data_IF_121120747724
#
_entry.id   IF_121120747724
#
_cell.length_a   1.000
_cell.length_b   1.000
_cell.length_c   1.000
_cell.angle_alpha   90.00
_cell.angle_beta   90.00
_cell.angle_gamma   90.00
#
_symmetry.space_group_name_H-M   'P 1'
#
loop_
_entity.id
_entity.type
_entity.pdbx_description
1 polymer ?
#
# COMPACT_ATOMS: atom_id res chain seq x y z
N UNK A 1 7.86 -7.36 25.46
CA UNK A 1 6.53 -7.01 25.63
C UNK A 1 6.35 -7.95 24.85
N UNK A 2 5.39 -8.99 25.12
CA UNK A 2 4.62 -9.69 24.70
C UNK A 2 3.74 -9.13 23.40
N UNK A 3 3.98 -9.26 22.30
CA UNK A 3 2.90 -8.94 20.95
C UNK A 3 1.50 -9.61 21.51
N UNK A 4 0.49 -9.12 21.52
CA UNK A 4 -0.62 -9.74 21.58
C UNK A 4 -1.03 -10.42 20.47
N UNK A 5 -0.68 -10.17 19.23
CA UNK A 5 -0.97 -10.56 18.03
C UNK A 5 -0.21 -11.70 17.25
N UNK A 6 0.68 -12.15 17.79
CA UNK A 6 2.02 -12.64 17.71
C UNK A 6 1.24 -14.16 17.66
N UNK A 7 0.34 -14.59 18.67
CA UNK A 7 -0.11 -15.59 18.86
C UNK A 7 -1.36 -16.31 17.64
N UNK A 8 -2.17 -15.57 17.19
CA UNK A 8 -3.06 -15.65 16.17
C UNK A 8 -2.45 -16.25 14.74
N UNK A 9 -2.40 -17.34 14.66
CA UNK A 9 -1.35 -17.85 13.37
C UNK A 9 -2.22 -17.11 11.57
N UNK A 10 -3.36 -16.76 11.49
CA UNK A 10 -3.83 -16.07 10.88
C UNK A 10 -3.32 -14.39 10.45
N UNK A 11 -2.43 -13.93 11.77
CA UNK A 11 -2.52 -12.49 11.99
C UNK A 11 -0.75 -12.99 11.42
N UNK A 12 0.05 -13.77 11.21
CA UNK A 12 1.46 -13.77 11.11
C UNK A 12 1.80 -14.28 9.40
N UNK A 13 0.26 -14.35 8.51
CA UNK A 13 0.59 -14.95 7.33
C UNK A 13 1.43 -13.38 6.33
N UNK A 14 1.18 -12.48 6.21
CA UNK A 14 1.48 -11.39 5.78
C UNK A 14 3.29 -11.21 5.64
N UNK A 15 3.56 -11.14 6.79
CA UNK A 15 5.20 -11.29 6.83
C UNK A 15 6.07 -12.48 6.99
N UNK A 16 5.13 -13.42 7.21
CA UNK A 16 5.76 -14.86 7.44
C UNK A 16 5.23 -15.60 6.19
N UNK A 17 4.47 -15.79 6.36
CA UNK A 17 3.18 -16.75 5.20
C UNK A 17 3.61 -16.23 3.88
N UNK A 18 3.66 -15.14 3.92
CA UNK A 18 3.70 -14.42 2.08
C UNK A 18 5.26 -14.22 2.38
N UNK A 19 6.33 -14.06 3.36
CA UNK A 19 7.53 -14.06 3.13
C UNK A 19 7.82 -12.70 2.97
N UNK A 20 7.40 -12.05 3.32
CA UNK A 20 7.59 -9.88 3.04
C UNK A 20 8.45 -9.75 3.78
N UNK A 21 8.68 -9.83 5.05
CA UNK A 21 9.54 -9.08 5.97
C UNK A 21 11.16 -8.62 5.85
N UNK A 22 11.46 -9.89 5.04
CA UNK A 22 12.62 -9.50 4.31
C UNK A 22 13.00 -8.42 3.02
N UNK A 23 11.79 -8.14 2.52
CA UNK A 23 11.61 -7.04 1.36
C UNK A 23 11.44 -6.06 1.99
N UNK A 24 10.48 -5.78 3.10
CA UNK A 24 10.27 -4.58 4.24
C UNK A 24 11.79 -4.23 4.60
N UNK A 25 12.69 -5.13 5.03
CA UNK A 25 13.96 -4.64 5.86
C UNK A 25 14.72 -4.57 4.92
N UNK A 26 14.56 -4.24 3.66
CA UNK A 26 15.85 -3.98 2.50
C UNK A 26 15.27 -2.64 2.24
N UNK A 27 14.15 -2.43 2.02
CA UNK A 27 13.70 -0.67 1.38
C UNK A 27 13.58 0.10 2.82
N UNK A 28 13.32 -0.29 4.04
CA UNK A 28 13.05 0.50 4.76
C UNK A 28 13.92 0.38 6.12
N UNK A 29 14.76 0.04 6.05
CA UNK A 29 15.44 -0.10 7.33
C UNK A 29 16.03 1.02 7.45
N UNK A 30 16.14 2.08 6.28
CA UNK A 30 16.49 3.11 6.54
C UNK A 30 15.51 4.10 7.26
N UNK A 31 13.89 3.66 7.35
CA UNK A 31 13.21 4.57 7.77
C UNK A 31 12.89 4.31 9.45
N UNK A 32 14.01 3.31 10.00
CA UNK A 32 13.46 2.29 11.31
C UNK A 32 13.70 3.08 12.53
N UNK A 33 14.36 4.30 12.57
CA UNK A 33 14.46 5.09 13.59
C UNK A 33 14.28 6.65 13.28
N UNK A 34 13.54 6.97 12.10
CA UNK A 34 13.34 7.99 11.65
C UNK A 34 12.12 8.35 11.95
N UNK A 35 11.44 9.81 12.38
CA UNK A 35 9.68 10.25 12.52
C UNK A 35 9.41 10.03 10.99
N UNK A 36 8.39 9.24 10.67
CA UNK A 36 7.82 9.30 9.42
C UNK A 36 6.04 9.10 9.67
N UNK A 37 5.97 9.21 8.51
CA UNK A 37 4.22 8.88 8.34
C UNK A 37 3.90 7.97 7.37
N UNK A 38 3.48 6.89 8.12
CA UNK A 38 2.75 5.66 7.39
C UNK A 38 1.52 5.50 6.84
N UNK A 39 1.02 5.16 5.87
CA UNK A 39 -0.21 5.06 5.54
C UNK A 39 -0.88 3.50 5.15
N UNK A 40 -1.56 2.79 5.75
CA UNK A 40 -1.95 1.27 5.34
C UNK A 40 -3.38 1.39 5.01
N UNK A 41 -3.56 0.91 4.16
CA UNK A 41 -5.19 0.71 3.18
C UNK A 41 -4.95 -0.94 3.15
N UNK A 42 -6.67 -1.26 3.96
CA UNK A 42 -6.22 -2.60 3.86
C UNK A 42 -6.21 -3.14 5.40
N UNK A 43 -6.38 -2.44 6.54
CA UNK A 43 -5.53 -2.85 7.82
C UNK A 43 -6.06 -3.79 8.51
N UNK A 44 -7.29 -4.24 8.24
CA UNK A 44 -8.43 -5.53 8.65
C UNK A 44 -8.03 -5.42 10.38
N UNK A 45 -7.54 -6.79 10.49
CA UNK A 45 -7.00 -7.18 11.87
C UNK A 45 -5.95 -6.02 12.53
N UNK A 46 -5.03 -5.98 11.66
CA UNK A 46 -4.19 -4.97 12.27
C UNK A 46 -3.07 -5.58 12.56
N UNK A 47 -2.44 -6.50 11.98
CA UNK A 47 -1.44 -7.60 12.72
C UNK A 47 0.02 -6.61 11.86
N UNK A 48 -0.44 -6.21 10.48
CA UNK A 48 1.19 -5.38 10.10
C UNK A 48 1.13 -4.28 10.66
N UNK A 49 0.29 -3.33 11.10
CA UNK A 49 0.10 -2.37 11.50
C UNK A 49 0.81 -2.70 13.23
N UNK A 50 0.14 -3.38 14.20
CA UNK A 50 1.12 -4.12 15.29
C UNK A 50 2.80 -3.84 14.90
N UNK A 51 3.17 -4.94 13.59
CA UNK A 51 4.20 -5.35 13.39
C UNK A 51 5.16 -3.99 12.70
N UNK A 52 4.31 -2.58 12.26
CA UNK A 52 4.95 -1.80 11.73
C UNK A 52 5.15 -0.62 13.24
N UNK A 53 4.43 -0.89 14.01
CA UNK A 53 4.72 0.49 15.12
C UNK A 53 5.11 -0.40 16.52
N UNK A 54 5.97 -1.38 16.19
CA UNK A 54 7.10 -2.15 17.02
C UNK A 54 8.34 -1.85 15.86
N UNK A 55 8.10 -1.76 14.89
CA UNK A 55 9.80 -1.69 13.89
C UNK A 55 9.82 -0.40 13.72
N UNK A 56 9.12 0.48 13.65
CA UNK A 56 9.25 2.11 13.49
C UNK A 56 8.71 2.69 14.60
N UNK A 57 9.75 2.92 15.58
CA UNK A 57 9.76 3.20 17.31
C UNK A 57 9.24 5.00 16.78
N UNK A 58 9.33 5.63 16.14
CA UNK A 58 8.93 7.35 15.88
C UNK A 58 7.83 7.36 14.77
N UNK A 59 6.46 6.38 13.98
CA UNK A 59 6.04 6.49 12.91
C UNK A 59 4.91 7.12 14.01
N UNK A 60 4.24 7.83 12.66
CA UNK A 60 2.80 8.42 13.17
C UNK A 60 2.10 7.21 12.03
N UNK A 61 1.29 6.38 12.11
CA UNK A 61 0.66 5.75 11.37
C UNK A 61 -0.79 5.89 11.34
N UNK A 62 -1.30 5.77 9.99
CA UNK A 62 -2.58 6.26 9.29
C UNK A 62 -3.04 4.94 9.23
N UNK A 63 -4.58 4.71 9.28
CA UNK A 63 -4.95 2.54 8.76
C UNK A 63 -6.48 3.19 8.09
N UNK A 64 -6.50 3.16 6.84
CA UNK A 64 -7.71 2.95 6.61
C UNK A 64 -8.04 1.33 6.03
N UNK A 65 -9.29 0.92 6.37
CA UNK A 65 -10.44 0.28 6.61
C UNK A 65 -12.03 0.75 6.25
N UNK A 66 -12.79 -0.02 5.78
CA UNK A 66 -13.96 0.11 5.51
C UNK A 66 -14.90 -1.04 6.54
N UNK A 67 -13.81 -1.85 7.37
CA UNK A 67 -14.28 -2.88 8.24
C UNK A 67 -13.30 -3.63 9.21
N UNK A 68 -12.55 -2.19 9.76
CA UNK A 68 -10.98 -2.78 10.54
C UNK A 68 -12.12 -3.36 12.10
N UNK A 69 -11.23 -4.07 11.98
CA UNK A 69 -11.28 -5.10 13.88
C UNK A 69 -10.50 -4.88 14.68
N UNK A 70 -9.80 -3.96 14.72
CA UNK A 70 -8.55 -3.42 15.39
C UNK A 70 -8.89 -2.96 16.88
N UNK A 71 -8.14 -3.67 17.61
CA UNK A 71 -8.39 -2.63 19.60
C UNK A 71 -7.19 -2.43 19.60
N UNK A 72 -6.19 -2.54 19.29
CA UNK A 72 -4.71 -1.76 19.65
C UNK A 72 -5.14 -0.36 19.73
N UNK A 73 -4.59 0.61 20.45
CA UNK A 73 -4.87 2.57 20.68
C UNK A 73 -3.22 2.72 21.06
N UNK A 74 -2.90 3.34 20.51
CA UNK A 74 -1.84 4.00 20.70
C UNK A 74 -2.18 5.67 19.90
N UNK A 75 -1.29 6.54 20.70
CA UNK A 75 -1.40 7.76 20.14
C UNK A 75 -0.19 8.26 18.67
N UNK A 76 0.11 7.27 18.41
CA UNK A 76 0.88 6.91 17.47
C UNK A 76 -0.03 6.67 15.93
N UNK A 77 -1.35 5.53 16.78
CA UNK A 77 -2.07 5.27 15.58
C UNK A 77 -3.36 5.94 15.28
N UNK A 78 -3.82 6.03 14.35
CA UNK A 78 -4.59 6.94 13.85
C UNK A 78 -5.91 5.72 12.81
N UNK A 79 -6.94 5.50 12.93
CA UNK A 79 -7.74 4.81 12.53
C UNK A 79 -8.84 5.62 11.78
N UNK A 80 -9.05 5.47 10.53
CA UNK A 80 -10.13 6.22 9.99
C UNK A 80 -10.84 5.13 8.74
N UNK A 81 -12.17 5.11 9.11
CA UNK A 81 -12.91 4.88 8.18
C UNK A 81 -13.15 5.11 6.51
N UNK A 82 -12.64 4.41 5.79
CA UNK A 82 -12.42 4.52 3.94
C UNK A 82 -12.88 3.69 3.36
N UNK A 83 -13.93 3.41 2.76
CA UNK A 83 -13.99 2.47 1.45
C UNK A 83 -13.06 3.25 0.28
N UNK A 84 -12.18 2.94 -0.09
CA UNK A 84 -11.54 3.71 -1.07
C UNK A 84 -12.01 3.76 -2.60
N UNK A 85 -13.06 2.78 -2.68
CA UNK A 85 -13.87 3.17 -4.16
C UNK A 85 -14.95 3.99 -3.59
N UNK A 86 -15.04 4.91 -3.20
CA UNK A 86 -16.04 5.92 -2.41
C UNK A 86 -15.34 7.13 -2.37
N UNK A 87 -15.79 8.13 -3.32
CA UNK A 87 -15.16 9.33 -3.20
C UNK A 87 -15.31 10.44 -2.46
N UNK A 88 -16.64 9.99 -1.93
CA UNK A 88 -16.88 10.73 -0.45
C UNK A 88 -15.88 10.72 0.65
N UNK A 89 -15.91 9.00 1.18
CA UNK A 89 -14.88 8.56 1.91
C UNK A 89 -13.16 9.07 1.60
N UNK A 90 -12.79 9.39 0.74
CA UNK A 90 -11.50 9.43 0.12
C UNK A 90 -11.17 11.00 0.76
N UNK A 91 -12.43 11.58 0.46
CA UNK A 91 -12.52 13.36 0.12
C UNK A 91 -12.78 13.50 2.09
N UNK A 92 -13.35 12.71 2.36
CA UNK A 92 -13.49 12.91 4.02
C UNK A 92 -12.27 12.67 4.94
N UNK A 93 -11.30 11.54 4.26
CA UNK A 93 -10.08 11.36 4.99
C UNK A 93 -8.59 12.61 4.27
N UNK A 94 -8.66 13.38 2.74
CA UNK A 94 -8.06 13.80 2.77
C UNK A 94 -8.42 15.49 3.71
N UNK A 95 -9.97 15.56 4.12
CA UNK A 95 -9.92 16.65 5.13
C UNK A 95 -9.63 16.80 6.41
N UNK A 96 -9.54 15.37 6.92
CA UNK A 96 -8.76 14.84 8.64
C UNK A 96 -7.71 14.83 8.01
N UNK A 97 -6.50 14.73 7.32
CA UNK A 97 -5.16 14.85 6.78
C UNK A 97 -4.88 16.17 7.13
N UNK A 98 -5.54 17.21 6.36
CA UNK A 98 -5.82 18.44 5.96
C UNK A 98 -5.64 18.94 7.49
N UNK A 99 -6.43 18.99 8.26
CA UNK A 99 -7.06 19.26 9.67
C UNK A 99 -5.58 18.36 10.39
N UNK A 100 -5.07 17.48 10.28
CA UNK A 100 -4.01 16.99 11.49
C UNK A 100 -2.27 17.52 10.73
N UNK A 101 -2.45 18.30 9.82
CA UNK A 101 -1.25 18.98 8.56
C UNK A 101 -0.19 17.65 8.33
N UNK A 102 -1.08 16.61 7.77
CA UNK A 102 -0.71 15.42 7.91
C UNK A 102 -0.81 14.48 6.24
N UNK A 103 -0.63 15.73 4.99
CA UNK A 103 -0.89 15.41 3.92
C UNK A 103 -0.09 14.39 2.97
N UNK A 104 0.88 14.22 3.59
CA UNK A 104 1.86 13.52 2.75
C UNK A 104 3.13 12.63 3.64
N UNK A 105 3.13 11.07 3.11
CA UNK A 105 3.89 10.54 3.34
C UNK A 105 4.88 9.43 3.22
N UNK A 106 5.90 9.38 4.31
CA UNK A 106 7.00 8.72 3.61
C UNK A 106 7.18 7.11 3.29
N UNK A 107 5.83 6.20 3.63
CA UNK A 107 5.28 5.07 3.26
C UNK A 107 3.68 4.99 3.07
N UNK A 108 3.42 4.62 1.46
CA UNK A 108 1.84 4.06 1.39
C UNK A 108 2.00 2.43 1.52
N UNK A 109 1.44 2.38 1.75
CA UNK A 109 0.92 0.28 1.73
C UNK A 109 -0.43 0.02 1.57
N UNK A 110 -0.64 -0.47 0.23
CA UNK A 110 -2.03 -1.19 -0.44
C UNK A 110 -1.90 -2.58 -0.11
N UNK A 111 -2.56 -2.91 0.75
CA UNK A 111 -2.98 -4.34 1.12
C UNK A 111 -4.35 -4.63 1.07
N UNK A 112 -5.07 -3.64 0.45
CA UNK A 112 -6.88 -3.91 -0.02
C UNK A 112 -7.14 -4.31 -0.23
N UNK A 113 -8.36 -4.61 -0.92
CA UNK A 113 -9.16 -5.91 -1.62
C UNK A 113 -8.67 -6.85 -2.51
N UNK A 114 -7.44 -6.26 -2.94
CA UNK A 114 -6.49 -6.74 -4.47
C UNK A 114 -7.31 -6.88 -5.55
N UNK A 115 -8.06 -6.58 -5.99
CA UNK A 115 -9.55 -6.38 -7.02
C UNK A 115 -8.44 -5.61 -8.18
N UNK A 116 -8.49 -5.96 -9.20
CA UNK A 116 -7.45 -5.31 -10.18
C UNK A 116 -7.68 -3.81 -10.35
N UNK A 117 -9.30 -3.34 -10.74
CA UNK A 117 -9.76 -2.14 -10.35
C UNK A 117 -9.40 -1.80 -9.40
N UNK A 118 -9.80 -1.89 -8.14
CA UNK A 118 -9.07 -1.19 -6.83
C UNK A 118 -7.70 -0.75 -6.78
N UNK A 119 -7.17 -1.23 -7.04
CA UNK A 119 -5.35 -1.65 -6.99
C UNK A 119 -5.19 -0.53 -7.83
N UNK A 120 -5.71 -0.32 -9.14
CA UNK A 120 -5.30 0.92 -10.07
C UNK A 120 -6.27 2.07 -9.45
N UNK A 121 -7.35 1.82 -8.94
CA UNK A 121 -7.79 2.94 -8.37
C UNK A 121 -6.95 3.54 -6.88
N UNK A 122 -7.01 3.05 -6.00
CA UNK A 122 -5.68 3.30 -4.94
C UNK A 122 -4.28 3.93 -5.68
N UNK A 123 -3.84 3.02 -6.32
CA UNK A 123 -2.36 3.93 -6.88
C UNK A 123 -2.63 5.36 -7.39
N UNK A 124 -3.52 5.66 -8.29
CA UNK A 124 -3.92 6.62 -8.26
C UNK A 124 -4.38 8.00 -7.51
N UNK A 125 -5.15 7.56 -6.54
CA UNK A 125 -5.67 8.73 -5.24
C UNK A 125 -4.44 8.52 -4.62
N UNK A 126 -3.38 7.44 -3.92
CA UNK A 126 -2.90 7.72 -2.73
C UNK A 126 -1.41 7.89 -3.63
N UNK A 127 -0.98 7.50 -4.58
CA UNK A 127 0.71 7.87 -5.15
C UNK A 127 0.95 9.24 -5.13
N UNK A 128 0.32 10.24 -5.28
CA UNK A 128 0.86 11.63 -5.17
C UNK A 128 0.91 12.19 -3.78
N UNK A 129 0.24 11.52 -2.83
CA UNK A 129 0.16 11.83 -1.66
C UNK A 129 1.70 11.00 -0.95
N UNK A 130 2.27 9.98 -1.38
CA UNK A 130 3.92 9.83 -1.18
C UNK A 130 4.77 11.15 -1.35
N UNK A 131 5.57 11.23 -0.26
CA UNK A 131 6.72 12.33 -0.20
C UNK A 131 8.25 12.15 -1.20
N UNK A 132 8.32 12.79 -1.79
CA UNK A 132 10.01 12.83 -2.30
C UNK A 132 10.63 11.47 -1.67
N UNK A 133 11.05 10.36 -2.33
CA UNK A 133 12.06 9.92 -1.60
C UNK A 133 11.50 8.55 -1.16
N UNK A 134 10.22 8.98 -0.75
CA UNK A 134 9.00 7.97 0.09
C UNK A 134 9.05 6.67 -1.23
N UNK A 135 8.12 5.69 -0.73
CA UNK A 135 7.87 4.66 -1.03
C UNK A 135 6.07 4.88 -1.28
N UNK A 136 5.68 3.93 -2.55
CA UNK A 136 4.19 3.32 -2.30
C UNK A 136 4.52 1.98 -2.98
N UNK A 137 3.94 0.88 -1.67
CA UNK A 137 4.26 -0.74 -1.73
C UNK A 137 2.30 -1.30 -1.93
N UNK A 138 2.57 -2.03 -3.07
CA UNK A 138 1.39 -3.24 -3.29
C UNK A 138 1.74 -4.15 -3.20
N UNK A 139 0.96 -5.05 -1.88
CA UNK A 139 1.00 -6.20 -1.35
C UNK A 139 -0.06 -7.28 -2.42
N UNK A 140 0.54 -8.10 -2.85
CA UNK A 140 -0.49 -9.28 -3.60
C UNK A 140 -1.18 -8.35 -4.74
N UNK A 141 0.01 -7.92 -5.57
CA UNK A 141 -0.60 -6.81 -6.61
C UNK A 141 -1.21 -7.82 -7.83
N UNK A 142 -0.97 -8.87 -7.95
CA UNK A 142 -1.12 -10.32 -9.33
C UNK A 142 -2.37 -11.00 -8.76
N UNK A 143 -3.01 -11.18 -7.33
CA UNK A 143 -3.85 -11.79 -6.90
C UNK A 143 -5.17 -11.98 -8.02
N UNK A 144 -5.08 -11.06 -8.58
CA UNK A 144 -6.56 -10.95 -10.07
C UNK A 144 -6.20 -12.09 -10.99
N UNK A 145 -4.94 -12.71 -10.44
CA UNK A 145 -4.41 -13.44 -12.09
C UNK A 145 -4.70 -15.23 -11.55
N UNK A 146 -4.57 -15.29 -10.23
CA UNK A 146 -5.31 -16.48 -9.49
C UNK A 146 -6.51 -16.63 -8.76
N UNK A 147 -7.41 -15.46 -8.63
CA UNK A 147 -8.43 -15.86 -8.11
C UNK A 147 -9.66 -15.03 -9.32
N UNK A 148 -10.73 -15.38 -9.78
CA UNK A 148 -11.28 -15.14 -11.05
C UNK A 148 -12.26 -14.13 -10.41
N UNK A 149 -12.48 -14.21 -9.26
CA UNK A 149 -13.72 -12.80 -8.82
C UNK A 149 -12.41 -11.71 -7.84
N UNK A 150 -11.61 -11.53 -8.28
CA UNK A 150 -10.43 -10.53 -7.99
C UNK A 150 -10.43 -9.84 -9.07
N UNK A 151 -10.95 -10.58 -10.62
CA UNK A 151 -10.45 -10.29 -11.86
C UNK A 151 -11.32 -9.18 -12.40
N UNK A 152 -11.71 -7.86 -12.47
CA UNK A 152 -13.15 -7.26 -12.87
C UNK A 152 -11.98 -6.43 -14.12
N UNK A 153 -10.63 -6.63 -14.65
CA UNK A 153 -10.12 -6.27 -15.59
C UNK A 153 -10.65 -6.07 -16.95
N UNK A 154 -11.29 -4.94 -17.66
CA UNK A 154 -11.15 -5.04 -19.22
C UNK A 154 -10.49 -5.86 -19.68
N UNK A 155 -11.06 -5.96 -21.24
CA UNK A 155 -10.11 -7.62 -21.81
C UNK A 155 -8.90 -7.07 -22.38
N UNK A 156 -8.84 -5.50 -22.75
CA UNK A 156 -7.56 -5.18 -23.56
C UNK A 156 -6.56 -4.41 -22.01
N UNK A 157 -7.06 -4.71 -20.97
CA UNK A 157 -5.97 -3.81 -20.26
C UNK A 157 -4.94 -4.37 -20.18
N UNK A 158 -3.54 -3.69 -19.87
CA UNK A 158 -2.73 -4.74 -19.70
C UNK A 158 -2.73 -5.29 -18.20
N UNK A 159 -1.66 -6.46 -17.84
CA UNK A 159 -1.61 -6.80 -16.22
C UNK A 159 -0.57 -5.42 -15.56
N UNK A 160 -1.25 -5.62 -14.20
CA UNK A 160 -0.50 -4.58 -13.36
C UNK A 160 1.23 -4.92 -13.54
N UNK A 161 1.32 -6.01 -13.43
CA UNK A 161 3.12 -6.13 -13.75
C UNK A 161 3.41 -5.60 -14.87
N UNK A 162 2.67 -5.74 -16.16
CA UNK A 162 3.05 -5.02 -16.97
C UNK A 162 3.42 -3.46 -17.46
N UNK A 163 2.41 -2.76 -16.14
CA UNK A 163 2.19 -1.65 -16.25
C UNK A 163 3.64 -1.29 -15.49
N UNK A 164 3.72 -1.67 -14.07
CA UNK A 164 4.94 -2.18 -13.75
C UNK A 164 6.77 -1.90 -14.43
N UNK A 165 6.65 -3.03 -15.23
CA UNK A 165 7.72 -3.12 -16.25
C UNK A 165 7.54 -1.79 -17.16
N UNK A 166 6.59 -1.40 -18.37
CA UNK A 166 6.72 -0.03 -18.51
C UNK A 166 6.97 0.97 -17.45
N UNK A 167 6.48 1.02 -16.67
CA UNK A 167 6.72 2.25 -15.72
C UNK A 167 8.47 2.00 -15.45
N UNK A 168 9.08 0.97 -15.28
CA UNK A 168 10.45 0.64 -14.71
C UNK A 168 11.71 0.98 -16.21
N UNK A 169 10.86 0.69 -17.35
CA UNK A 169 11.52 1.22 -18.23
C UNK A 169 11.73 1.72 -18.60
N UNK A 170 10.74 3.49 -18.30
CA UNK A 170 10.71 4.55 -18.39
C UNK A 170 10.39 4.92 -19.25
N UNK A 171 9.04 3.97 -19.52
CA UNK A 171 7.95 4.11 -21.11
C UNK A 171 6.93 4.69 -20.50
N UNK A 172 6.21 5.53 -21.53
CA UNK A 172 4.34 5.97 -21.00
C UNK A 172 3.47 4.52 -20.86
N UNK A 173 2.69 4.70 -20.03
CA UNK A 173 1.96 3.37 -19.84
C UNK A 173 0.70 4.06 -20.63
N UNK A 174 -0.14 2.78 -20.82
CA UNK A 174 -1.64 3.26 -21.50
C UNK A 174 -2.40 2.23 -20.75
N UNK A 175 -3.16 3.10 -19.78
CA UNK A 175 -4.50 2.42 -19.22
C UNK A 175 -5.90 2.68 -19.31
N UNK A 176 -6.39 2.57 -19.66
CA UNK A 176 -8.01 2.92 -19.49
C UNK A 176 -8.76 3.08 -17.99
N UNK A 177 -7.94 2.28 -17.00
CA UNK A 177 -8.61 2.63 -16.15
C UNK A 177 -7.61 3.88 -14.85
N UNK A 178 -6.31 4.25 -15.60
CA UNK A 178 -5.83 5.84 -14.99
C UNK A 178 -6.19 6.72 -15.72
N UNK A 179 -6.36 7.71 -15.14
CA UNK A 179 -6.62 9.24 -16.28
C UNK A 179 -5.25 9.62 -16.80
N UNK A 180 -5.16 10.22 -17.60
CA UNK A 180 -3.50 10.52 -18.66
C UNK A 180 -3.44 11.05 -17.87
N UNK A 181 -3.60 12.14 -17.21
CA UNK A 181 -2.82 12.77 -16.25
C UNK A 181 -1.55 12.12 -15.17
N UNK A 182 -2.07 11.22 -14.44
CA UNK A 182 -1.74 10.43 -13.77
C UNK A 182 -1.13 9.47 -14.16
N UNK A 183 -1.15 8.81 -15.45
CA UNK A 183 -0.37 8.21 -16.59
C UNK A 183 1.23 9.31 -16.45
N UNK A 184 0.89 10.47 -16.68
CA UNK A 184 1.98 11.16 -17.07
C UNK A 184 2.43 11.65 -16.05
N UNK A 185 1.97 12.28 -14.54
CA UNK A 185 2.55 11.92 -13.01
C UNK A 185 3.39 10.93 -12.75
N UNK A 186 2.94 9.61 -12.85
CA UNK A 186 3.47 8.44 -12.80
C UNK A 186 5.02 8.24 -13.91
N UNK A 187 5.48 8.38 -14.82
CA UNK A 187 6.26 8.77 -16.12
C UNK A 187 7.01 9.64 -15.14
N UNK A 188 6.59 11.03 -14.66
CA UNK A 188 7.80 12.28 -14.17
C UNK A 188 8.48 12.19 -12.85
N UNK A 189 7.12 11.15 -11.92
CA UNK A 189 7.39 11.58 -10.79
C UNK A 189 7.93 9.61 -10.22
N UNK A 190 7.95 8.67 -10.80
CA UNK A 190 8.50 7.09 -10.43
C UNK A 190 10.40 7.05 -10.66
N UNK A 191 10.75 7.04 -9.36
CA UNK A 191 12.57 6.86 -9.70
C UNK A 191 13.10 5.32 -9.87
N UNK A 192 12.12 4.19 -9.04
CA UNK A 192 12.81 3.06 -9.45
C UNK A 192 11.30 2.29 -8.79
N UNK A 193 11.08 1.18 -9.59
CA UNK A 193 10.34 0.32 -9.17
C UNK A 193 10.86 -1.17 -8.91
N UNK A 194 10.97 -2.01 -7.46
CA UNK A 194 11.20 -2.65 -7.42
C UNK A 194 9.63 -4.05 -7.28
N UNK A 195 10.18 -5.22 -7.76
CA UNK A 195 9.41 -6.47 -7.74
C UNK A 195 9.72 -7.57 -6.70
N UNK A 196 8.91 -8.09 -6.12
CA UNK A 196 9.81 -9.26 -5.36
C UNK A 196 8.43 -10.26 -5.20
N UNK A 197 8.83 -11.42 -5.42
CA UNK A 197 8.32 -12.39 -5.46
C UNK A 197 8.13 -13.18 -3.96
N UNK A 198 6.95 -13.61 -3.17
CA UNK A 198 6.94 -14.03 -1.89
C UNK A 198 7.15 -15.55 -1.35
N UNK A 199 7.19 -16.39 -0.91
CA UNK A 199 6.97 -17.63 -0.48
C UNK A 199 6.08 -18.30 -1.00
N UNK A 200 4.90 -17.74 -1.26
CA UNK A 200 3.69 -18.46 -1.97
C UNK A 200 3.51 -17.78 -3.36
N UNK A 201 3.12 -19.19 -4.28
CA UNK A 201 2.61 -19.17 -5.59
C UNK A 201 2.56 -17.55 -5.81
N UNK A 202 1.20 -17.64 -5.32
CA UNK A 202 0.26 -15.78 -5.93
C UNK A 202 1.38 -14.63 -5.13
N UNK A 203 2.57 -14.96 -4.05
CA UNK A 203 2.49 -13.41 -3.39
C UNK A 203 3.55 -12.93 -4.29
N UNK A 204 2.94 -11.63 -4.76
CA UNK A 204 4.20 -10.65 -5.11
C UNK A 204 3.82 -8.85 -4.54
N UNK A 205 5.06 -8.69 -3.75
CA UNK A 205 5.11 -7.63 -3.62
C UNK A 205 5.89 -6.17 -4.60
N UNK A 206 5.38 -5.46 -4.77
CA UNK A 206 5.75 -4.31 -5.50
C UNK A 206 6.44 -2.84 -4.67
N UNK A 207 7.84 -2.16 -4.45
CA UNK A 207 8.09 -1.39 -4.41
C UNK A 207 7.86 0.31 -5.37
N UNK A 208 7.38 1.18 -5.12
CA UNK A 208 7.48 2.17 -5.95
C UNK A 208 7.92 3.19 -5.84
N UNK A 209 9.20 3.71 -5.55
CA UNK A 209 9.67 4.61 -5.38
C UNK A 209 9.56 6.27 -6.07
N UNK A 210 8.92 7.03 -4.86
CA UNK A 210 9.11 8.16 -5.60
C UNK A 210 10.32 9.32 -5.60
N UNK A 211 10.26 9.73 -7.06
CA UNK A 211 11.53 10.77 -7.34
C UNK A 211 11.75 11.83 -5.75
#
# INVERSE_FOLDING_TARGET
>A
VNNPYSKDTDNTSKLVGHGYAKFYELHFNYFKNKEIKLLEIGTWKGASIASFYYYFNKAVIFCLDRNYKFQFRSNRINFCYCDTRNNDDIKNFEDLLINKKSELFDIIIDDGSHIYSDILNNFENFFKKVKPGGFYVIEDFNHYKYYPHLNDSPASSPGIEDIFQILKNKKKMQSILLSKDFQDYCFNNISEISIHKGAQQDSYIAFIKKV
#
